data_IF_933643230954
#
_entry.id   IF_933643230954
#
_cell.length_a   1.000
_cell.length_b   1.000
_cell.length_c   1.000
_cell.angle_alpha   90.00
_cell.angle_beta   90.00
_cell.angle_gamma   90.00
#
_symmetry.space_group_name_H-M   'P 1'
#
loop_
_entity.id
_entity.type
_entity.pdbx_description
1 polymer ?
#
# COMPACT_ATOMS: atom_id res chain seq x y z
N UNK A 1 10.90 2.58 -13.71
CA UNK A 1 10.28 3.12 -12.24
C UNK A 1 8.99 2.43 -12.86
N UNK A 2 8.43 1.42 -11.29
CA UNK A 2 7.06 0.94 -10.99
C UNK A 2 5.95 2.41 -10.71
N UNK A 3 5.16 2.12 -11.51
CA UNK A 3 4.23 3.33 -11.38
C UNK A 3 3.20 2.21 -10.43
N UNK A 4 3.08 3.22 -9.25
CA UNK A 4 1.23 2.50 -8.11
C UNK A 4 0.15 3.63 -8.04
N UNK A 5 -0.43 3.65 -8.50
CA UNK A 5 -1.81 4.46 -8.22
C UNK A 5 -2.58 3.68 -7.28
N UNK A 6 -3.27 4.83 -6.32
CA UNK A 6 -4.34 4.48 -5.23
C UNK A 6 -5.93 4.50 -6.30
N UNK A 7 -6.91 2.71 -5.23
CA UNK A 7 -7.83 2.99 -5.94
C UNK A 7 -9.10 3.72 -5.14
N UNK A 8 -8.16 3.91 -3.52
CA UNK A 8 -8.81 4.49 -2.18
C UNK A 8 -9.55 5.76 -2.35
N UNK A 9 -10.78 6.06 -2.42
CA UNK A 9 -11.63 6.90 -2.60
C UNK A 9 -13.06 6.70 -1.64
N UNK A 10 -13.41 8.41 -1.26
CA UNK A 10 -14.03 8.52 -0.18
C UNK A 10 -15.63 8.78 -0.99
N UNK A 11 -16.59 8.41 -0.89
CA UNK A 11 -18.19 9.13 -1.81
C UNK A 11 -17.86 8.62 -3.31
N UNK A 12 -16.96 8.35 -3.91
CA UNK A 12 -16.67 7.68 -4.88
C UNK A 12 -17.06 6.37 -5.55
N UNK A 13 -18.23 6.30 -6.79
CA UNK A 13 -18.93 4.86 -6.92
C UNK A 13 -17.35 4.00 -7.85
N UNK A 14 -17.72 2.95 -7.24
CA UNK A 14 -16.79 1.91 -7.98
C UNK A 14 -16.37 1.96 -9.26
N UNK A 15 -17.42 2.38 -10.28
CA UNK A 15 -17.36 2.37 -11.98
C UNK A 15 -16.59 3.08 -11.69
N UNK A 16 -16.24 4.65 -11.62
CA UNK A 16 -15.54 5.60 -11.47
C UNK A 16 -14.06 5.22 -11.43
N UNK A 17 -14.06 4.73 -10.04
CA UNK A 17 -12.78 4.08 -9.73
C UNK A 17 -12.21 2.37 -10.96
N UNK A 18 -12.68 1.91 -11.21
CA UNK A 18 -12.53 1.70 -12.68
C UNK A 18 -12.33 1.71 -14.11
N UNK A 19 -13.07 2.63 -13.92
CA UNK A 19 -13.06 3.41 -15.40
C UNK A 19 -11.40 4.44 -15.24
N UNK A 20 -10.90 4.90 -14.07
CA UNK A 20 -9.73 5.43 -14.12
C UNK A 20 -8.46 4.23 -14.13
N UNK A 21 -8.61 3.10 -13.95
CA UNK A 21 -7.57 1.81 -13.94
C UNK A 21 -7.37 1.42 -15.41
N UNK A 22 -8.71 1.55 -15.95
CA UNK A 22 -8.88 1.65 -17.34
C UNK A 22 -8.02 2.14 -18.31
N UNK A 23 -8.30 3.73 -17.71
CA UNK A 23 -7.50 4.82 -18.64
C UNK A 23 -6.16 4.72 -18.38
N UNK A 24 -5.66 4.07 -17.20
CA UNK A 24 -4.23 4.94 -17.01
C UNK A 24 -3.55 3.73 -17.24
N UNK A 25 -3.76 2.60 -16.77
CA UNK A 25 -2.96 1.12 -16.53
C UNK A 25 -1.94 1.08 -15.83
N UNK A 26 -1.98 1.18 -14.36
CA UNK A 26 -0.80 1.73 -13.91
C UNK A 26 -0.13 -0.06 -13.83
N UNK A 27 1.29 -0.01 -13.79
CA UNK A 27 1.23 -1.63 -13.12
C UNK A 27 1.17 -2.15 -11.72
N UNK A 28 1.04 -1.41 -10.79
CA UNK A 28 0.71 -1.40 -9.63
C UNK A 28 -0.98 -0.59 -9.44
N UNK A 29 -1.80 -1.54 -8.23
CA UNK A 29 -2.69 -0.60 -8.07
C UNK A 29 -3.19 -1.07 -6.83
N UNK A 30 -3.45 0.45 -5.58
CA UNK A 30 -3.22 0.15 -4.32
C UNK A 30 -4.94 -0.94 -4.32
N UNK A 31 -5.10 -1.61 -3.53
CA UNK A 31 -6.29 -1.77 -3.26
C UNK A 31 -6.64 -2.54 -1.66
N UNK A 32 -7.80 -1.28 -1.29
CA UNK A 32 -7.82 -1.69 0.68
C UNK A 32 -8.79 -2.81 0.50
N UNK A 33 -7.91 -3.58 1.52
CA UNK A 33 -8.57 -4.94 2.15
C UNK A 33 -9.57 -4.97 2.92
N UNK A 34 -10.67 -3.75 3.85
CA UNK A 34 -11.72 -3.36 4.65
C UNK A 34 -12.07 -2.36 4.47
N UNK A 35 -13.36 -2.23 5.20
CA UNK A 35 -14.42 -1.26 6.06
C UNK A 35 -13.47 -1.05 7.42
N UNK A 36 -13.61 0.47 7.04
CA UNK A 36 -13.06 1.20 8.76
C UNK A 36 -13.60 2.30 9.08
N UNK A 37 -13.96 3.44 10.38
CA UNK A 37 -14.13 4.11 10.74
C UNK A 37 -12.46 4.87 9.99
N UNK A 38 -12.64 6.39 9.63
CA UNK A 38 -12.06 7.07 8.95
C UNK A 38 -12.09 8.21 9.52
N UNK A 39 -11.53 8.90 10.28
CA UNK A 39 -11.91 10.38 11.06
C UNK A 39 -9.76 11.29 11.23
N UNK A 40 -10.28 12.30 11.41
CA UNK A 40 -9.36 12.83 11.81
C UNK A 40 -9.41 13.93 13.63
N UNK A 41 -9.34 13.53 14.66
CA UNK A 41 -9.12 14.09 16.25
C UNK A 41 -8.06 14.49 16.49
N UNK A 42 -8.59 15.76 16.99
CA UNK A 42 -7.73 16.96 17.52
C UNK A 42 -7.52 16.68 18.68
N UNK A 43 -6.69 16.50 19.27
CA UNK A 43 -6.49 16.33 20.73
C UNK A 43 -6.58 18.03 21.35
N UNK A 44 -6.72 18.88 20.33
CA UNK A 44 -6.44 20.71 20.83
C UNK A 44 -8.34 20.77 21.50
N UNK A 45 -8.52 19.86 20.57
CA UNK A 45 -10.28 20.46 20.02
C UNK A 45 -11.24 19.65 20.60
N UNK A 46 -10.44 18.55 21.40
CA UNK A 46 -11.20 17.07 22.14
C UNK A 46 -12.27 16.96 20.94
N UNK A 47 -11.82 17.25 19.97
CA UNK A 47 -13.44 16.71 18.58
C UNK A 47 -12.53 16.16 17.24
N UNK A 48 -13.47 15.47 16.19
CA UNK A 48 -13.47 15.18 15.30
C UNK A 48 -12.80 16.36 14.21
N UNK A 49 -12.25 16.64 13.52
CA UNK A 49 -11.92 17.79 12.20
C UNK A 49 -13.06 17.08 11.39
N UNK A 50 -12.35 15.64 10.71
CA UNK A 50 -13.62 14.94 10.24
C UNK A 50 -13.88 13.35 10.57
N UNK A 51 -15.15 12.90 9.89
CA UNK A 51 -15.26 11.67 10.48
C UNK A 51 -16.39 10.87 9.43
N UNK A 52 -15.45 9.78 9.05
CA UNK A 52 -16.36 9.37 7.98
C UNK A 52 -16.38 8.05 7.98
N UNK A 53 -17.07 6.23 7.28
CA UNK A 53 -16.93 5.09 7.01
C UNK A 53 -15.88 5.28 5.80
N UNK A 54 -14.68 4.62 5.71
CA UNK A 54 -13.99 4.33 4.31
C UNK A 54 -14.56 2.88 4.07
N UNK A 55 -14.84 2.78 2.83
CA UNK A 55 -16.00 1.67 2.60
C UNK A 55 -15.29 1.04 1.42
N UNK A 56 -15.01 -0.52 2.04
CA UNK A 56 -14.34 -1.50 1.14
C UNK A 56 -15.02 -2.75 1.39
N UNK A 57 -16.12 -2.91 0.98
CA UNK A 57 -16.83 -3.95 0.88
C UNK A 57 -16.57 -5.58 0.63
N UNK A 58 -16.39 -6.76 0.64
CA UNK A 58 -15.97 -7.66 0.27
C UNK A 58 -16.50 -7.67 -1.65
N UNK A 59 -17.87 -7.19 -1.80
CA UNK A 59 -18.23 -6.83 -2.70
C UNK A 59 -17.25 -5.84 -3.65
N UNK A 60 -16.68 -4.93 -3.09
CA UNK A 60 -16.14 -3.67 -3.87
C UNK A 60 -14.76 -4.17 -4.11
N UNK A 61 -13.98 -4.90 -3.04
CA UNK A 61 -12.94 -5.47 -2.96
C UNK A 61 -12.90 -6.93 -4.13
N UNK A 62 -13.67 -7.65 -4.28
CA UNK A 62 -13.88 -8.65 -5.36
C UNK A 62 -13.57 -7.89 -6.84
N UNK A 63 -14.85 -7.06 -6.57
CA UNK A 63 -14.74 -6.05 -8.55
C UNK A 63 -13.53 -5.41 -8.61
N UNK A 64 -13.08 -4.68 -8.11
CA UNK A 64 -11.25 -3.98 -8.01
C UNK A 64 -10.59 -5.01 -8.54
N UNK A 65 -10.34 -6.06 -7.55
CA UNK A 65 -9.09 -7.13 -7.92
C UNK A 65 -9.49 -8.03 -9.19
N UNK A 66 -10.68 -8.23 -9.72
CA UNK A 66 -11.32 -8.54 -10.83
C UNK A 66 -11.00 -7.93 -12.34
N UNK A 67 -11.12 -6.52 -12.15
CA UNK A 67 -10.46 -5.46 -13.20
C UNK A 67 -9.26 -5.09 -12.69
N UNK A 68 -8.60 -5.56 -11.75
CA UNK A 68 -7.51 -5.29 -11.94
C UNK A 68 -6.56 -6.31 -12.62
N UNK A 69 -6.69 -7.71 -12.35
CA UNK A 69 -6.77 -9.37 -13.04
C UNK A 69 -6.81 -8.67 -14.97
N UNK A 70 -8.28 -8.68 -15.07
CA UNK A 70 -8.22 -8.28 -16.33
C UNK A 70 -7.25 -7.32 -17.21
N UNK A 71 -7.00 -6.26 -16.34
CA UNK A 71 -6.16 -4.97 -17.11
C UNK A 71 -4.68 -5.45 -16.78
N UNK A 72 -4.12 -6.39 -16.17
CA UNK A 72 -3.30 -6.88 -16.01
C UNK A 72 -2.41 -5.65 -14.42
N UNK A 73 -2.98 -5.13 -14.28
CA UNK A 73 -2.43 -4.71 -12.76
C UNK A 73 -2.15 -5.30 -11.60
N UNK A 74 -1.15 -5.13 -11.19
CA UNK A 74 -0.98 -5.41 -9.94
C UNK A 74 -1.61 -5.20 -8.34
N UNK A 75 -2.47 -6.02 -7.93
CA UNK A 75 -3.05 -5.27 -6.46
C UNK A 75 -1.61 -5.26 -5.49
N UNK A 76 -1.79 -4.22 -5.08
CA UNK A 76 -1.10 -3.78 -3.67
C UNK A 76 -1.88 -3.34 -2.68
N UNK A 77 -2.29 -4.89 -1.66
CA UNK A 77 -3.27 -5.05 -0.66
C UNK A 77 -2.87 -4.21 0.62
N UNK A 78 -3.66 -3.13 1.02
CA UNK A 78 -3.54 -2.12 1.97
C UNK A 78 -4.22 -2.29 3.17
N UNK A 79 -3.65 -2.85 4.06
CA UNK A 79 -4.08 -3.57 5.41
C UNK A 79 -4.09 -2.74 6.43
N UNK A 80 -5.26 -1.96 7.53
CA UNK A 80 -5.62 -0.95 8.28
C UNK A 80 -5.28 -1.96 9.60
N UNK A 81 -5.78 -2.35 9.89
CA UNK A 81 -5.82 -3.78 11.08
C UNK A 81 -5.77 -4.83 10.31
N UNK A 82 -5.50 -6.24 11.78
CA UNK A 82 -5.50 -7.23 11.55
C UNK A 82 -6.77 -8.08 11.16
N UNK A 83 -7.51 -7.27 10.99
CA UNK A 83 -8.81 -7.95 10.35
C UNK A 83 -8.79 -7.60 8.58
N UNK A 84 -8.41 -6.69 8.76
CA UNK A 84 -8.06 -6.69 6.98
C UNK A 84 -6.83 -7.44 6.17
N UNK A 85 -6.03 -7.82 7.39
CA UNK A 85 -5.55 -9.18 6.57
C UNK A 85 -6.07 -10.22 6.40
N UNK A 86 -6.33 -10.44 7.63
CA UNK A 86 -7.37 -11.69 7.49
C UNK A 86 -8.60 -12.19 6.39
N UNK A 87 -8.90 -10.81 5.77
CA UNK A 87 -9.66 -11.15 4.65
C UNK A 87 -8.65 -11.46 3.06
N UNK A 88 -7.62 -11.97 3.43
CA UNK A 88 -6.77 -12.30 2.33
C UNK A 88 -6.88 -14.00 2.14
N UNK A 89 -7.33 -14.28 3.19
CA UNK A 89 -7.64 -15.82 3.19
C UNK A 89 -8.29 -16.46 2.53
N UNK A 90 -9.79 -15.93 2.28
CA UNK A 90 -11.35 -16.14 1.72
C UNK A 90 -11.06 -15.61 0.27
N UNK A 91 -9.98 -14.78 -0.12
CA UNK A 91 -10.12 -14.41 -1.40
C UNK A 91 -8.47 -15.35 -2.15
N UNK A 92 -7.96 -16.05 -1.55
CA UNK A 92 -7.31 -16.86 -2.01
C UNK A 92 -7.86 -18.01 -2.04
N UNK A 93 -8.63 -18.26 -1.17
CA UNK A 93 -9.44 -19.73 -1.50
C UNK A 93 -10.38 -19.57 -2.33
N UNK A 94 -11.35 -18.46 -3.18
CA UNK A 94 -11.60 -18.15 -4.31
C UNK A 94 -10.62 -17.41 -5.60
N UNK A 95 -9.49 -17.96 -5.30
CA UNK A 95 -8.78 -18.01 -6.78
C UNK A 95 -8.52 -16.77 -7.40
N UNK A 96 -8.90 -15.72 -6.18
CA UNK A 96 -8.85 -13.81 -6.67
C UNK A 96 -7.79 -13.22 -6.58
N UNK A 97 -7.00 -13.98 -5.93
CA UNK A 97 -5.39 -13.34 -5.46
C UNK A 97 -4.25 -14.28 -6.28
N UNK A 98 -3.76 -14.09 -6.63
CA UNK A 98 -2.27 -14.27 -7.59
C UNK A 98 -0.95 -13.92 -6.90
N UNK A 99 -0.62 -15.10 -5.90
CA UNK A 99 1.10 -14.85 -5.44
C UNK A 99 1.84 -14.77 -6.70
N UNK A 100 3.31 -13.52 -6.24
CA UNK A 100 3.53 -13.35 -4.73
C UNK A 100 2.36 -12.36 -4.42
N UNK A 101 2.15 -11.99 -3.41
CA UNK A 101 1.12 -11.33 -2.99
C UNK A 101 2.00 -9.43 -2.14
N UNK A 102 1.55 -8.64 -2.84
CA UNK A 102 2.20 -7.54 -2.15
C UNK A 102 1.42 -7.00 -1.03
N UNK A 103 1.82 -7.02 0.03
CA UNK A 103 0.91 -6.43 1.45
C UNK A 103 1.37 -5.33 1.76
N UNK A 104 0.57 -4.01 2.16
CA UNK A 104 0.93 -2.69 2.86
C UNK A 104 0.35 -2.68 4.34
N UNK A 105 1.05 -2.67 5.72
CA UNK A 105 0.46 -2.34 6.47
C UNK A 105 0.63 -0.57 6.92
N UNK A 106 -0.76 0.03 6.89
CA UNK A 106 -0.95 1.21 6.86
C UNK A 106 -1.56 1.53 8.06
N UNK A 107 -0.47 2.19 9.05
CA UNK A 107 -0.45 2.08 10.33
C UNK A 107 -0.46 3.88 10.67
N UNK A 108 -1.59 4.23 11.46
CA UNK A 108 -1.42 5.84 12.49
C UNK A 108 -3.05 6.54 12.04
N UNK A 109 -3.69 5.65 11.26
CA UNK A 109 -4.80 6.25 10.59
C UNK A 109 -5.97 5.85 12.07
N UNK A 110 -6.81 6.76 12.18
CA UNK A 110 -8.20 6.84 13.24
C UNK A 110 -9.08 6.00 12.61
N UNK A 111 -9.08 5.24 13.34
CA UNK A 111 -10.01 3.98 13.02
C UNK A 111 -9.43 2.47 12.81
N UNK A 112 -8.15 2.69 12.46
CA UNK A 112 -7.19 1.40 12.15
C UNK A 112 -6.13 0.93 13.30
N UNK A 113 -5.17 0.38 13.28
CA UNK A 113 -4.65 -0.44 14.33
C UNK A 113 -3.08 0.16 14.97
N UNK A 114 -3.70 0.77 16.24
CA UNK A 114 -2.26 1.83 16.61
C UNK A 114 -0.97 1.21 15.83
N UNK A 115 -0.14 2.54 15.84
CA UNK A 115 1.30 2.19 15.21
C UNK A 115 2.06 2.10 16.24
N UNK A 116 2.63 1.06 16.19
CA UNK A 116 3.49 0.98 17.63
C UNK A 116 4.54 -0.75 16.78
N UNK A 117 5.57 -1.22 16.77
CA UNK A 117 6.68 -1.78 16.69
C UNK A 117 5.78 -3.50 16.77
N UNK A 118 5.03 -3.40 18.37
CA UNK A 118 4.20 -4.73 18.50
C UNK A 118 3.76 -5.15 17.25
N UNK A 119 2.37 -3.86 17.03
CA UNK A 119 1.35 -4.05 16.07
C UNK A 119 1.88 -4.46 14.77
N UNK A 120 2.90 -4.34 14.69
CA UNK A 120 3.30 -4.14 13.08
C UNK A 120 3.96 -5.57 13.28
N UNK A 121 4.23 -6.28 13.92
CA UNK A 121 5.05 -7.40 14.16
C UNK A 121 3.72 -8.60 14.06
N UNK A 122 2.82 -8.13 15.02
CA UNK A 122 1.55 -8.72 14.56
C UNK A 122 0.87 -8.86 13.69
N UNK A 123 0.57 -7.92 13.14
CA UNK A 123 0.33 -7.70 11.58
C UNK A 123 0.69 -8.52 10.44
N UNK A 124 2.22 -8.47 10.25
CA UNK A 124 3.35 -8.95 9.18
C UNK A 124 2.65 -10.69 9.61
N UNK A 125 2.90 -11.41 10.66
CA UNK A 125 2.34 -12.94 11.66
C UNK A 125 1.39 -13.38 11.17
N UNK A 126 0.49 -12.31 10.56
CA UNK A 126 -0.95 -12.79 10.08
C UNK A 126 -1.01 -13.23 8.50
N UNK A 127 0.22 -12.54 7.92
CA UNK A 127 -0.45 -12.79 6.42
C UNK A 127 0.21 -14.11 6.13
N UNK A 128 -1.23 -14.56 4.85
CA UNK A 128 -1.13 -16.13 4.72
C UNK A 128 0.22 -16.94 4.16
N UNK A 129 0.80 -17.86 4.34
CA UNK A 129 1.70 -18.56 4.28
C UNK A 129 1.71 -19.20 2.66
N UNK A 130 2.28 -17.99 1.64
CA UNK A 130 2.35 -17.69 0.42
C UNK A 130 2.86 -16.92 -0.12
N UNK A 131 3.66 -17.05 -1.30
CA UNK A 131 4.87 -16.47 -1.37
C UNK A 131 4.34 -14.53 -1.52
N UNK A 132 4.76 -14.22 -0.95
CA UNK A 132 4.24 -12.76 -0.71
C UNK A 132 6.04 -11.13 -0.30
N UNK A 133 5.28 -10.02 -0.42
CA UNK A 133 5.89 -8.92 -0.53
C UNK A 133 5.65 -8.54 0.71
N UNK A 134 6.22 -7.98 2.03
CA UNK A 134 4.99 -6.95 2.63
C UNK A 134 5.78 -6.13 3.51
N UNK A 135 5.47 -4.88 3.74
CA UNK A 135 5.91 -3.32 3.93
C UNK A 135 4.84 -2.47 4.67
N UNK A 136 5.78 -1.69 5.47
CA UNK A 136 4.64 -0.41 5.86
C UNK A 136 4.57 0.48 5.68
N UNK A 137 3.47 1.56 5.85
CA UNK A 137 3.30 2.76 5.69
C UNK A 137 2.83 3.40 6.97
N UNK A 138 3.79 3.99 7.67
CA UNK A 138 3.63 5.14 8.87
C UNK A 138 2.86 6.11 8.19
N UNK A 139 2.05 6.64 9.24
CA UNK A 139 1.12 8.06 9.42
C UNK A 139 1.50 8.59 9.77
N UNK A 140 2.13 9.84 9.97
CA UNK A 140 2.65 10.86 10.76
C UNK A 140 4.13 10.84 11.25
N UNK A 141 4.13 11.33 12.02
CA UNK A 141 5.08 11.38 13.10
C UNK A 141 5.97 9.82 14.18
N UNK A 142 4.82 9.09 13.70
CA UNK A 142 5.35 7.13 13.95
C UNK A 142 5.34 7.20 13.00
N UNK A 143 6.11 7.16 11.70
CA UNK A 143 6.41 7.04 10.53
C UNK A 143 7.54 5.92 10.33
N UNK A 144 8.73 7.03 11.20
CA UNK A 144 10.23 6.26 11.26
C UNK A 144 10.63 5.18 12.21
N UNK A 145 9.47 5.32 12.94
CA UNK A 145 9.47 4.29 14.01
C UNK A 145 9.38 2.65 13.69
N UNK A 146 8.07 3.08 12.84
CA UNK A 146 7.60 1.71 12.18
C UNK A 146 8.60 1.52 11.15
N UNK A 147 9.19 2.22 9.93
CA UNK A 147 10.30 2.45 9.14
C UNK A 147 11.22 1.10 9.85
N UNK A 148 11.82 1.90 11.42
CA UNK A 148 12.91 0.84 11.42
C UNK A 148 12.53 -0.67 11.91
N UNK A 149 11.14 -0.58 12.73
CA UNK A 149 10.73 -2.37 12.74
C UNK A 149 10.68 -2.70 11.66
N UNK A 150 10.06 -2.16 10.47
CA UNK A 150 9.76 -3.07 9.33
C UNK A 150 11.12 -3.11 8.44
N UNK A 151 12.05 -2.62 8.37
CA UNK A 151 12.86 -3.52 7.99
C UNK A 151 14.04 -3.95 9.01
N UNK A 152 14.14 -4.30 10.57
CA UNK A 152 14.62 -5.26 11.25
C UNK A 152 13.71 -6.63 11.09
N UNK A 153 12.42 -5.95 10.64
CA UNK A 153 11.46 -7.07 10.46
C UNK A 153 11.49 -8.29 9.29
N UNK A 154 12.42 -7.26 7.87
CA UNK A 154 12.32 -7.81 7.24
C UNK A 154 11.50 -7.37 5.93
N UNK A 155 10.85 -6.62 6.37
CA UNK A 155 9.74 -5.61 5.83
C UNK A 155 10.43 -4.61 4.90
N UNK A 156 9.55 -4.22 3.77
CA UNK A 156 9.65 -3.06 2.89
C UNK A 156 8.91 -2.02 3.64
N UNK A 157 9.45 -0.77 2.84
CA UNK A 157 8.95 0.58 3.40
C UNK A 157 8.21 1.77 2.80
N UNK A 158 7.13 2.22 2.77
CA UNK A 158 6.68 3.47 2.44
C UNK A 158 6.82 5.00 2.65
N UNK A 159 7.43 5.63 2.59
CA UNK A 159 7.12 7.02 2.67
C UNK A 159 7.20 8.29 1.89
N UNK A 160 6.64 9.26 2.32
CA UNK A 160 6.36 10.50 1.16
C UNK A 160 5.44 11.55 2.03
N UNK A 161 5.49 12.35 1.38
CA UNK A 161 4.63 13.77 2.28
C UNK A 161 3.50 14.13 2.32
N UNK A 162 2.74 13.14 1.58
CA UNK A 162 1.11 12.05 1.51
C UNK A 162 0.94 11.80 3.00
N UNK A 163 1.97 10.57 3.76
CA UNK A 163 2.14 10.01 5.12
C UNK A 163 2.77 11.03 6.26
N UNK A 164 3.89 11.79 5.77
CA UNK A 164 4.52 12.08 6.92
C UNK A 164 5.25 13.36 6.28
N UNK A 165 5.55 14.24 7.28
CA UNK A 165 5.65 16.11 6.61
C UNK A 165 7.23 15.81 7.43
N UNK A 166 7.51 14.95 8.34
CA UNK A 166 8.88 15.57 9.35
C UNK A 166 9.71 14.23 9.30
N UNK A 167 11.22 14.95 9.26
CA UNK A 167 12.25 14.27 9.63
C UNK A 167 12.08 13.41 10.77
N UNK A 168 13.42 12.25 11.37
CA UNK A 168 13.24 11.46 12.11
C UNK A 168 13.29 12.82 13.60
N UNK A 169 13.74 13.58 13.49
CA UNK A 169 14.50 15.11 14.50
C UNK A 169 13.43 15.88 14.41
N UNK A 170 12.49 15.51 13.82
CA UNK A 170 11.08 16.85 13.80
C UNK A 170 11.20 17.83 12.89
N UNK A 171 12.44 18.25 12.18
CA UNK A 171 12.24 18.82 10.89
C UNK A 171 11.16 18.25 9.94
N UNK A 172 10.54 19.69 9.32
CA UNK A 172 9.97 19.61 8.16
C UNK A 172 10.48 18.99 6.93
N UNK A 173 10.11 18.00 5.83
CA UNK A 173 10.87 17.56 4.88
C UNK A 173 10.45 18.57 4.09
N UNK A 174 11.39 19.05 3.01
CA UNK A 174 11.45 19.74 2.19
C UNK A 174 11.05 19.30 0.62
N UNK A 175 10.50 18.02 0.66
CA UNK A 175 10.37 16.95 -0.53
C UNK A 175 10.20 15.23 -0.47
N UNK A 176 9.56 15.08 -1.31
CA UNK A 176 9.71 13.04 -1.23
C UNK A 176 11.07 12.86 -0.51
N UNK A 177 11.88 13.53 -1.68
CA UNK A 177 13.25 13.09 -1.68
C UNK A 177 14.03 13.08 -0.87
N UNK A 178 13.79 14.24 0.64
CA UNK A 178 14.40 14.30 2.02
C UNK A 178 13.85 12.75 2.42
N UNK A 179 12.60 12.41 2.50
CA UNK A 179 12.03 11.58 2.77
C UNK A 179 12.89 10.11 2.62
N UNK A 180 12.47 9.96 1.08
CA UNK A 180 13.80 9.00 0.60
C UNK A 180 14.97 8.68 0.91
N UNK A 181 15.82 9.82 1.11
CA UNK A 181 16.70 10.03 1.03
C UNK A 181 17.09 9.60 2.96
N UNK A 182 16.22 9.37 3.75
CA UNK A 182 16.42 9.47 5.09
C UNK A 182 16.04 7.83 5.45
N UNK A 183 14.95 7.38 4.32
CA UNK A 183 14.66 5.70 4.64
C UNK A 183 15.55 4.71 3.82
N UNK A 184 16.68 5.17 2.96
CA UNK A 184 17.36 4.91 2.39
C UNK A 184 18.38 4.48 3.13
N UNK A 185 18.88 5.58 3.81
CA UNK A 185 19.97 5.60 5.11
C UNK A 185 19.41 4.56 5.95
N UNK A 186 18.49 4.45 6.81
CA UNK A 186 17.97 3.84 7.90
C UNK A 186 18.12 2.60 7.25
N UNK A 187 17.83 1.86 6.16
CA UNK A 187 17.69 0.55 5.41
C UNK A 187 19.38 0.12 5.07
N UNK A 188 20.50 0.97 4.95
CA UNK A 188 21.52 0.83 4.78
C UNK A 188 22.20 1.07 6.56
N UNK A 189 21.79 1.55 7.11
CA UNK A 189 22.20 1.37 8.63
C UNK A 189 21.62 -0.04 9.35
N UNK A 190 21.05 -0.94 8.88
CA UNK A 190 20.42 -1.84 9.23
C UNK A 190 21.36 -2.91 8.43
N UNK A 191 22.03 -2.83 7.51
CA UNK A 191 22.70 -3.85 6.77
C UNK A 191 22.01 -4.39 5.66
N UNK A 192 21.10 -3.80 5.41
CA UNK A 192 19.85 -4.11 3.82
C UNK A 192 20.16 -2.98 2.80
N UNK A 193 20.06 -3.27 1.54
CA UNK A 193 20.02 -2.59 0.19
C UNK A 193 18.88 -2.21 -0.31
N UNK A 194 18.38 -0.96 -0.58
CA UNK A 194 16.96 -1.03 -1.46
C UNK A 194 17.21 -1.81 -2.92
N UNK A 195 16.29 -2.21 -3.12
CA UNK A 195 16.09 -3.17 -4.45
C UNK A 195 16.02 -2.12 -5.91
N UNK A 196 16.71 -2.74 -6.70
CA UNK A 196 17.03 -2.17 -8.12
C UNK A 196 15.52 -2.18 -8.81
N UNK A 197 15.02 -1.23 -9.39
CA UNK A 197 13.30 -1.32 -10.11
C UNK A 197 13.71 -3.36 -11.08
N UNK A 198 14.66 -3.65 -11.46
CA UNK A 198 14.47 -4.83 -11.90
C UNK A 198 14.47 -6.09 -10.63
N UNK A 199 15.04 -5.53 -9.38
CA UNK A 199 14.77 -6.89 -8.74
C UNK A 199 13.49 -6.49 -8.32
N UNK A 200 13.34 -5.28 -7.68
CA UNK A 200 11.62 -5.27 -7.39
C UNK A 200 10.63 -5.78 -8.33
N UNK A 201 10.45 -5.43 -9.90
CA UNK A 201 9.98 -6.06 -10.80
C UNK A 201 9.55 -7.67 -10.69
N UNK A 202 10.91 -8.39 -10.41
CA UNK A 202 11.15 -9.89 -9.93
C UNK A 202 10.24 -9.83 -8.84
N UNK A 203 10.70 -9.53 -7.61
CA UNK A 203 10.00 -9.89 -6.62
C UNK A 203 8.31 -9.60 -6.46
N UNK A 204 7.76 -8.91 -7.52
CA UNK A 204 6.41 -8.46 -7.25
C UNK A 204 5.76 -9.20 -8.63
N UNK A 205 6.57 -10.24 -9.38
CA UNK A 205 6.23 -10.37 -10.34
C UNK A 205 5.79 -9.78 -11.60
N UNK A 206 5.94 -8.66 -11.72
CA UNK A 206 6.03 -7.56 -12.50
C UNK A 206 6.33 -8.28 -14.51
N UNK A 207 5.35 -8.04 -15.29
CA UNK A 207 6.45 -8.47 -16.61
C UNK A 207 6.94 -7.23 -16.78
N UNK A 208 8.14 -8.06 -17.83
CA UNK A 208 8.88 -6.75 -18.45
C UNK A 208 7.87 -5.33 -19.50
N UNK A 209 8.93 -4.10 -19.06
CA UNK A 209 8.50 -2.90 -19.05
C UNK A 209 8.05 -3.07 -20.57
N UNK A 210 8.98 -3.52 -21.57
CA UNK A 210 9.31 -3.68 -22.84
C UNK A 210 8.12 -4.76 -23.79
N UNK A 211 7.53 -5.99 -22.77
CA UNK A 211 6.12 -6.15 -23.41
C UNK A 211 5.24 -5.43 -23.26
N UNK A 212 4.71 -4.51 -22.17
CA UNK A 212 3.45 -4.04 -22.02
C UNK A 212 3.52 -2.79 -22.99
N UNK A 213 4.50 -2.16 -23.37
CA UNK A 213 4.50 -1.12 -24.14
C UNK A 213 3.74 -1.55 -25.96
N UNK A 214 4.60 -2.52 -26.10
CA UNK A 214 4.14 -3.06 -27.28
C UNK A 214 2.70 -3.41 -27.66
N UNK A 215 2.05 -4.19 -26.55
CA UNK A 215 0.31 -4.58 -26.94
C UNK A 215 -0.38 -2.78 -26.59
N UNK A 216 0.47 -1.47 -26.01
CA UNK A 216 -0.35 -0.43 -25.66
C UNK A 216 -0.50 0.52 -26.56
N UNK A 217 0.99 0.17 -27.67
CA UNK A 217 1.02 1.16 -28.77
C UNK A 217 0.34 0.15 -30.05
N UNK A 218 0.04 -1.27 -30.07
CA UNK A 218 -0.36 -1.92 -30.82
C UNK A 218 -2.05 -1.73 -31.48
N UNK A 219 -2.35 -1.41 -29.89
CA UNK A 219 -4.47 -0.70 -29.74
C UNK A 219 -4.22 0.58 -30.44
N UNK A 220 -3.17 1.63 -30.56
CA UNK A 220 -3.50 2.81 -30.80
C UNK A 220 -3.79 2.84 -32.29
N UNK A 221 -3.14 2.10 -33.14
CA UNK A 221 -3.32 2.03 -34.70
C UNK A 221 -4.43 1.19 -35.32
N UNK A 222 -4.99 1.19 -34.72
CA UNK A 222 -6.48 0.28 -35.39
C UNK A 222 -7.51 1.01 -35.38
#
# INVERSE_FOLDING_TARGET
>A
MIINYSTGAVGVPIEKRIEYLRALRPEVGALNMGSMNYAKYSRRRKDFVFQTVFENSFETIIRLTKAMRELGIKPEHECFDSGHVANLDPLLDMELLEPPLQVSCVMGVTGGIRPSAKNLAHMSEQIPDVAHEWGVIGISRQQWELVAAALTLGGNVRVGLEDNFYLPDGETARSNGDLIAKARQMTEDVGRKPATVAQARELLGLPDPSATRREVFAGATA
#
